data_IF_054752882878
#
_entry.id   IF_054752882878
#
_cell.length_a   1.000
_cell.length_b   1.000
_cell.length_c   1.000
_cell.angle_alpha   90.00
_cell.angle_beta   90.00
_cell.angle_gamma   90.00
#
_symmetry.space_group_name_H-M   'P 1'
#
loop_
_entity.id
_entity.type
_entity.pdbx_description
1 polymer ?
#
# COMPACT_ATOMS: atom_id res chain seq x y z
N UNK A 1 19.39 1.82 -12.71
CA UNK A 1 17.60 0.89 -12.86
C UNK A 1 17.09 1.86 -14.09
N UNK A 2 16.24 1.44 -14.82
CA UNK A 2 16.32 1.70 -15.70
C UNK A 2 14.48 1.80 -15.63
N UNK A 3 13.89 3.49 -15.92
CA UNK A 3 12.89 3.68 -15.44
C UNK A 3 11.67 3.20 -17.07
N UNK A 4 10.61 2.67 -16.70
CA UNK A 4 9.79 2.18 -17.58
C UNK A 4 9.40 3.05 -18.75
N UNK A 5 8.86 2.96 -19.93
CA UNK A 5 8.50 3.93 -20.76
C UNK A 5 7.14 4.54 -20.43
N UNK A 6 6.84 6.01 -20.75
CA UNK A 6 6.02 6.74 -20.72
C UNK A 6 5.04 6.54 -21.54
N UNK A 7 3.76 6.10 -21.08
CA UNK A 7 2.58 5.70 -22.09
C UNK A 7 1.24 6.39 -21.79
N UNK A 8 0.43 6.35 -22.68
CA UNK A 8 -0.93 6.80 -22.32
C UNK A 8 -1.86 5.80 -21.26
N UNK A 9 -1.67 5.21 -21.57
CA UNK A 9 -2.10 4.37 -20.21
C UNK A 9 -1.69 4.23 -19.07
N UNK A 10 -0.17 4.49 -18.80
CA UNK A 10 0.70 4.61 -17.79
C UNK A 10 0.13 6.12 -16.82
N UNK A 11 -0.19 7.21 -17.43
CA UNK A 11 -0.78 8.57 -17.58
C UNK A 11 -1.65 8.46 -16.71
N UNK A 12 -2.94 7.50 -17.51
CA UNK A 12 -4.19 7.61 -17.11
C UNK A 12 -4.06 6.55 -15.63
N UNK A 13 -3.48 5.48 -15.38
CA UNK A 13 -3.39 4.68 -14.16
C UNK A 13 -2.23 5.92 -12.65
N UNK A 14 -1.41 6.56 -13.48
CA UNK A 14 -1.09 6.83 -12.23
C UNK A 14 -1.73 8.45 -11.74
N UNK A 15 -2.88 9.09 -12.83
CA UNK A 15 -3.49 9.72 -12.37
C UNK A 15 -4.65 9.53 -11.77
N UNK A 16 -4.89 8.40 -12.30
CA UNK A 16 -5.90 7.74 -10.96
C UNK A 16 -5.98 7.74 -9.18
N UNK A 17 -4.27 7.14 -9.31
CA UNK A 17 -3.69 7.21 -7.96
C UNK A 17 -3.74 8.53 -7.71
N UNK A 18 -3.08 9.04 -8.46
CA UNK A 18 -3.07 10.72 -7.22
C UNK A 18 -4.48 11.30 -7.15
N UNK A 19 -5.49 10.77 -7.54
CA UNK A 19 -7.20 10.92 -6.69
C UNK A 19 -7.52 10.23 -5.91
N UNK A 20 -6.77 9.74 -5.65
CA UNK A 20 -6.95 8.70 -3.71
C UNK A 20 -5.81 9.21 -3.27
N UNK A 21 -7.02 9.49 -1.67
CA UNK A 21 -6.10 9.20 -0.39
C UNK A 21 -6.01 8.36 0.52
N UNK A 22 -6.93 7.52 -0.11
CA UNK A 22 -7.27 5.98 0.68
C UNK A 22 -6.75 4.89 0.80
N UNK A 23 -5.36 4.83 -0.33
CA UNK A 23 -4.86 3.83 -0.01
C UNK A 23 -5.81 2.73 -1.47
N UNK A 24 -5.83 3.33 -2.28
CA UNK A 24 -7.16 2.33 -3.35
C UNK A 24 -6.32 1.41 -3.97
N UNK A 25 -6.67 -0.62 -3.59
CA UNK A 25 -6.74 -1.23 -4.28
C UNK A 25 -6.21 -1.51 -6.16
N UNK A 26 -5.68 -2.09 -6.23
CA UNK A 26 -5.50 -2.03 -7.63
C UNK A 26 -6.98 -2.45 -8.62
N UNK A 27 -7.94 -3.48 -8.11
CA UNK A 27 -9.30 -3.45 -8.55
C UNK A 27 -10.30 -1.93 -8.60
N UNK A 28 -9.77 -1.65 -7.28
CA UNK A 28 -10.74 -0.40 -7.30
C UNK A 28 -10.00 0.83 -8.22
N UNK A 29 -8.65 1.23 -8.52
CA UNK A 29 -8.18 1.83 -9.70
C UNK A 29 -8.76 1.17 -10.93
N UNK A 30 -8.78 -0.08 -11.18
CA UNK A 30 -9.16 -0.53 -12.24
C UNK A 30 -10.84 -0.76 -13.02
N UNK A 31 -11.81 -0.77 -11.50
CA UNK A 31 -13.25 -0.14 -11.85
C UNK A 31 -13.23 1.27 -12.40
N UNK A 32 -12.46 2.31 -11.92
CA UNK A 32 -12.66 3.69 -12.15
C UNK A 32 -11.82 3.99 -13.31
N UNK A 33 -10.73 3.46 -13.91
CA UNK A 33 -10.75 3.73 -15.17
C UNK A 33 -11.43 3.24 -16.41
N UNK A 34 -12.18 1.69 -16.00
CA UNK A 34 -12.71 1.04 -16.78
C UNK A 34 -14.37 2.20 -16.72
N UNK A 35 -14.52 2.64 -16.43
CA UNK A 35 -15.96 3.68 -16.28
C UNK A 35 -15.52 4.34 -17.23
N UNK A 36 -14.27 4.95 -17.12
CA UNK A 36 -14.13 6.21 -18.18
C UNK A 36 -13.91 5.57 -19.67
N UNK A 37 -13.01 4.55 -19.58
CA UNK A 37 -12.84 3.86 -20.94
C UNK A 37 -12.69 2.19 -21.19
N UNK A 38 -13.68 1.70 -20.92
CA UNK A 38 -13.75 0.83 -21.00
C UNK A 38 -12.77 -0.41 -21.86
N UNK A 39 -12.06 0.04 -22.88
CA UNK A 39 -10.99 -0.47 -23.57
C UNK A 39 -9.60 -1.11 -23.01
N UNK A 40 -9.57 0.16 -21.30
CA UNK A 40 -8.28 -0.57 -20.68
C UNK A 40 -8.86 -1.56 -20.61
N UNK A 41 -7.86 -2.88 -20.50
CA UNK A 41 -7.84 -4.04 -19.32
C UNK A 41 -7.58 -4.34 -17.97
N UNK A 42 -8.00 -4.95 -17.15
CA UNK A 42 -7.16 -5.32 -16.00
C UNK A 42 -6.09 -5.28 -16.30
N UNK A 43 -5.46 -6.72 -17.24
CA UNK A 43 -4.40 -6.53 -17.34
C UNK A 43 -3.38 -5.07 -17.49
N UNK A 44 -3.77 -4.81 -18.24
CA UNK A 44 -3.20 -3.35 -18.67
C UNK A 44 -2.83 -2.18 -17.10
N UNK A 45 -4.60 -2.16 -16.27
CA UNK A 45 -4.02 -1.46 -15.23
C UNK A 45 -3.22 -1.76 -14.71
N UNK A 46 -2.77 -3.49 -14.42
CA UNK A 46 -2.32 -3.82 -13.13
C UNK A 46 -0.69 -3.92 -13.61
N UNK A 47 -0.09 -3.76 -14.74
CA UNK A 47 0.97 -4.16 -15.26
C UNK A 47 1.71 -3.00 -15.02
N UNK A 48 0.81 -1.72 -15.52
CA UNK A 48 1.02 -0.23 -15.27
C UNK A 48 1.59 0.01 -13.87
N UNK A 49 0.71 -0.64 -12.78
CA UNK A 49 0.46 -0.23 -11.11
C UNK A 49 2.13 -0.55 -11.09
N UNK A 50 2.68 -1.83 -11.23
CA UNK A 50 3.85 -2.55 -10.98
C UNK A 50 4.73 -1.79 -11.76
N UNK A 51 4.33 -1.23 -12.82
CA UNK A 51 6.16 -0.31 -13.54
C UNK A 51 5.80 0.82 -12.51
N UNK A 52 4.92 1.36 -12.44
CA UNK A 52 5.19 2.81 -11.45
C UNK A 52 5.68 2.12 -10.23
N UNK A 53 5.17 1.60 -9.49
CA UNK A 53 5.89 1.13 -8.26
C UNK A 53 7.19 0.72 -8.49
N UNK A 54 7.42 0.04 -9.59
CA UNK A 54 9.29 -0.27 -9.74
C UNK A 54 10.08 0.96 -10.01
N UNK A 55 9.49 2.11 -10.85
CA UNK A 55 9.70 3.31 -10.66
C UNK A 55 9.81 4.22 -9.87
N UNK A 56 9.58 4.17 -8.94
CA UNK A 56 9.25 4.31 -7.55
C UNK A 56 8.45 6.07 -7.53
N UNK A 57 7.21 5.92 -8.48
CA UNK A 57 6.43 6.88 -8.75
C UNK A 57 5.26 6.69 -7.84
N UNK A 58 5.01 5.55 -7.39
CA UNK A 58 4.02 5.45 -6.48
C UNK A 58 4.21 4.24 -5.37
N UNK A 59 3.79 3.61 -4.03
CA UNK A 59 4.07 2.86 -3.32
C UNK A 59 3.24 1.94 -3.10
N UNK A 60 3.84 0.56 -3.48
CA UNK A 60 2.86 -0.44 -3.14
C UNK A 60 2.99 -0.93 -1.99
N UNK A 61 2.00 -1.09 -1.26
CA UNK A 61 1.59 -1.48 0.34
C UNK A 61 1.02 -2.97 0.00
N UNK A 62 1.97 -3.84 0.52
CA UNK A 62 1.47 -5.32 0.81
C UNK A 62 1.06 -5.34 2.22
N UNK A 63 -0.31 -5.87 2.29
CA UNK A 63 -1.14 -6.05 3.32
C UNK A 63 -2.12 -7.42 3.08
N UNK A 64 -2.47 -8.03 4.28
CA UNK A 64 -3.52 -9.10 4.17
C UNK A 64 -4.69 -8.42 2.99
N UNK A 65 -4.84 -9.47 2.51
CA UNK A 65 -6.20 -9.53 1.31
C UNK A 65 -5.89 -8.98 0.37
N UNK A 66 -5.94 -7.80 -0.24
CA UNK A 66 -5.81 -6.78 -1.28
C UNK A 66 -4.66 -5.50 -1.14
N UNK A 67 -3.51 -5.71 -1.57
CA UNK A 67 -2.54 -5.17 -1.86
C UNK A 67 -3.21 -3.48 -1.89
N UNK A 68 -2.52 -2.66 -1.52
CA UNK A 68 -2.78 -1.06 -1.73
C UNK A 68 -1.64 -0.21 -2.61
N UNK A 69 -2.05 0.82 -3.16
CA UNK A 69 -1.23 1.80 -3.52
C UNK A 69 -1.36 3.36 -2.95
N UNK A 70 -0.27 4.06 -2.77
CA UNK A 70 -0.08 5.10 -2.06
C UNK A 70 0.85 5.83 -3.06
N UNK A 71 0.87 7.35 -3.27
CA UNK A 71 1.22 8.34 -4.13
C UNK A 71 2.34 8.94 -3.22
N UNK A 72 2.25 8.49 -2.21
CA UNK A 72 3.26 8.84 -1.07
C UNK A 72 4.68 7.84 -1.48
N UNK A 73 5.78 8.14 -1.60
CA UNK A 73 6.46 7.13 -1.87
C UNK A 73 7.80 7.23 -0.95
N UNK A 74 7.81 7.80 0.51
CA UNK A 74 8.60 8.21 1.14
C UNK A 74 8.81 6.83 2.49
N UNK A 75 9.72 6.72 2.86
CA UNK A 75 8.98 4.97 3.53
C UNK A 75 8.46 5.91 4.75
N UNK A 76 7.32 4.54 5.33
CA UNK A 76 6.74 5.10 6.18
C UNK A 76 6.10 3.79 6.64
N UNK A 77 5.39 3.86 7.76
CA UNK A 77 4.17 2.17 8.21
C UNK A 77 2.92 2.65 8.05
N UNK A 78 2.51 1.73 7.79
CA UNK A 78 0.95 1.44 7.78
C UNK A 78 0.52 0.77 8.73
N UNK A 79 -1.12 0.84 8.70
CA UNK A 79 -1.57 -0.27 9.95
C UNK A 79 -2.75 -0.53 9.01
N UNK A 80 -3.65 -1.42 9.13
CA UNK A 80 -4.39 -2.27 8.40
C UNK A 80 -5.42 -2.62 9.64
N UNK A 81 -6.71 -2.44 9.19
CA UNK A 81 -8.01 -2.66 10.51
C UNK A 81 -8.12 -4.44 10.12
N UNK A 82 -7.96 -5.33 10.60
CA UNK A 82 -8.17 -6.83 10.19
C UNK A 82 -9.70 -6.62 9.80
N UNK A 83 -10.42 -6.27 10.76
CA UNK A 83 -12.04 -6.32 10.60
C UNK A 83 -12.76 -5.51 9.96
N UNK A 84 -12.18 -4.30 9.29
CA UNK A 84 -13.11 -3.51 7.83
C UNK A 84 -12.35 -3.05 6.88
N UNK A 85 -10.84 -3.73 6.98
CA UNK A 85 -9.82 -3.10 5.93
C UNK A 85 -9.04 -1.74 5.91
N UNK A 86 -9.68 -1.20 6.75
CA UNK A 86 -9.04 0.15 6.11
C UNK A 86 -7.70 0.47 6.72
N UNK A 87 -6.90 0.80 5.43
CA UNK A 87 -5.02 1.24 5.71
C UNK A 87 -5.10 2.63 5.96
N UNK A 88 -4.06 3.12 7.09
CA UNK A 88 -4.13 4.39 7.35
C UNK A 88 -2.51 4.20 7.23
N UNK A 89 -1.75 5.72 7.50
CA UNK A 89 -0.41 5.65 7.98
C UNK A 89 -0.68 6.46 9.07
N UNK A 90 0.38 5.29 9.19
CA UNK A 90 1.16 6.15 10.75
C UNK A 90 1.91 6.56 10.75
N UNK A 91 1.16 8.28 11.81
CA UNK A 91 2.42 9.13 11.66
C UNK A 91 3.01 9.38 12.58
N UNK A 92 4.58 8.35 12.33
CA UNK A 92 5.40 9.17 12.96
C UNK A 92 6.37 7.72 11.75
N UNK A 93 7.71 8.65 11.99
CA UNK A 93 8.83 8.32 10.73
C UNK A 93 8.93 6.74 10.87
N UNK A 94 10.47 6.33 9.94
CA UNK A 94 11.12 5.07 9.82
C UNK A 94 12.07 5.21 10.99
N UNK A 95 12.02 3.96 11.32
CA UNK A 95 12.85 3.94 12.63
C UNK A 95 13.85 3.04 11.92
N UNK A 96 14.95 3.92 12.22
CA UNK A 96 16.70 2.96 11.68
C UNK A 96 16.63 2.04 12.41
N UNK A 97 16.65 1.95 13.97
CA UNK A 97 17.26 0.88 14.80
C UNK A 97 17.10 -0.67 14.31
N UNK A 98 15.96 -1.55 13.87
CA UNK A 98 15.63 -2.40 13.95
C UNK A 98 16.93 -2.67 12.98
N UNK A 99 16.93 -2.15 11.44
CA UNK A 99 17.83 -1.96 10.54
C UNK A 99 19.47 -2.48 11.34
N UNK A 100 19.82 -1.85 12.02
CA UNK A 100 21.19 -1.66 12.78
C UNK A 100 21.04 -3.35 13.66
N UNK A 101 20.10 -3.72 14.05
CA UNK A 101 20.19 -4.47 15.32
C UNK A 101 20.36 -6.05 14.28
N UNK A 102 19.29 -5.82 13.20
CA UNK A 102 19.39 -7.09 12.11
C UNK A 102 20.58 -7.27 11.64
N UNK A 103 21.53 -5.84 11.21
CA UNK A 103 23.09 -6.02 10.56
C UNK A 103 23.75 -6.34 11.28
N UNK A 104 23.85 -6.08 12.98
CA UNK A 104 24.84 -6.65 13.74
C UNK A 104 24.71 -8.18 13.45
N UNK A 105 23.37 -8.96 14.07
CA UNK A 105 23.32 -10.30 14.26
C UNK A 105 23.77 -10.93 13.38
N UNK A 106 23.05 -10.76 11.99
CA UNK A 106 23.09 -11.43 11.11
C UNK A 106 24.32 -10.89 9.50
N UNK A 107 24.97 -10.02 10.19
CA UNK A 107 26.09 -9.95 9.32
C UNK A 107 25.64 -9.14 7.60
N UNK A 108 24.75 -9.11 7.58
CA UNK A 108 23.98 -8.41 6.44
C UNK A 108 23.92 -7.02 6.26
N UNK A 109 24.11 -6.21 4.96
CA UNK A 109 23.94 -5.21 5.13
C UNK A 109 22.42 -4.43 4.76
N UNK A 110 21.76 -4.26 5.58
CA UNK A 110 20.71 -3.64 5.46
C UNK A 110 20.56 -2.42 5.16
N UNK A 111 19.44 -2.24 4.18
CA UNK A 111 19.25 -1.18 3.85
C UNK A 111 17.76 -0.46 3.98
N UNK A 112 17.05 -1.10 4.29
CA UNK A 112 15.65 -0.84 4.75
C UNK A 112 15.06 -2.16 4.84
N UNK A 113 13.80 -1.47 5.71
CA UNK A 113 12.68 -2.49 6.54
C UNK A 113 11.48 -1.79 5.61
N UNK A 114 10.44 -2.95 5.73
CA UNK A 114 9.14 -2.13 5.90
C UNK A 114 7.86 -2.83 6.51
N UNK A 115 6.85 -2.16 7.28
CA UNK A 115 5.92 -2.68 7.99
C UNK A 115 4.43 -2.16 7.97
N UNK A 116 4.03 -3.32 8.17
CA UNK A 116 2.49 -2.89 8.32
C UNK A 116 2.02 -3.77 9.52
N UNK A 117 1.48 -2.57 10.49
CA UNK A 117 0.65 -3.40 12.12
C UNK A 117 -0.39 -3.74 11.62
N UNK A 118 -0.67 -4.70 11.67
CA UNK A 118 -2.42 -5.59 11.59
C UNK A 118 -2.89 -5.47 13.19
N UNK A 119 -4.29 -4.88 13.31
CA UNK A 119 -5.14 -4.10 13.99
C UNK A 119 -6.74 -4.23 14.08
N UNK A 120 -6.97 -3.39 15.03
CA UNK A 120 -8.37 -2.73 15.02
C UNK A 120 -8.72 -1.19 15.03
N UNK A 121 -9.47 -1.07 14.28
CA UNK A 121 -9.47 0.83 14.31
C UNK A 121 -10.63 0.75 15.42
N UNK A 122 -10.49 2.06 15.58
CA UNK A 122 -11.37 2.66 16.81
C UNK A 122 -12.53 2.55 16.61
N UNK A 123 -13.32 2.71 15.32
CA UNK A 123 -14.85 1.98 15.26
C UNK A 123 -15.04 0.84 15.33
N UNK A 124 -14.21 0.01 15.03
CA UNK A 124 -14.70 -1.77 15.05
C UNK A 124 -14.27 -1.92 16.18
N UNK A 125 -13.41 -1.72 16.85
CA UNK A 125 -13.28 -1.73 18.37
C UNK A 125 -14.29 -1.42 19.21
N UNK A 126 -14.83 -0.27 19.06
CA UNK A 126 -16.20 0.14 19.61
C UNK A 126 -16.91 -1.16 19.38
N UNK A 127 -17.39 -1.43 18.04
CA UNK A 127 -18.30 -2.70 18.30
C UNK A 127 -17.95 -3.50 18.86
N UNK A 128 -16.80 -4.38 18.78
CA UNK A 128 -16.02 -5.72 19.16
C UNK A 128 -16.14 -5.90 20.36
N UNK A 129 -16.05 -4.70 21.42
CA UNK A 129 -15.82 -4.49 22.84
C UNK A 129 -16.36 -5.69 24.14
N UNK A 130 -17.82 -6.23 23.30
CA UNK A 130 -18.52 -7.16 24.11
C UNK A 130 -17.98 -8.42 24.39
N UNK A 131 -17.19 -8.67 22.89
CA UNK A 131 -16.94 -10.21 21.65
C UNK A 131 -15.47 -10.15 22.61
N UNK A 132 -14.59 -8.94 22.13
CA UNK A 132 -13.38 -9.45 22.20
C UNK A 132 -13.11 -9.85 23.36
N UNK A 133 -13.78 -9.14 24.90
CA UNK A 133 -13.15 -9.71 26.08
C UNK A 133 -12.91 -11.13 26.34
N UNK A 134 -14.42 -12.06 25.63
CA UNK A 134 -13.96 -13.25 25.87
C UNK A 134 -13.28 -14.44 25.33
N UNK A 135 -12.52 -13.38 24.41
CA UNK A 135 -11.40 -14.24 23.87
C UNK A 135 -9.69 -14.39 24.46
N UNK A 136 -9.79 -12.69 25.28
CA UNK A 136 -8.75 -13.30 25.92
C UNK A 136 -8.55 -13.84 27.12
#
# INVERSE_FOLDING_TARGET
MLKHRETKQRKIVLETVRNHTDHPTANTIYEEIHAVDCRISQGTVYRNLNCLSEDGEILHIKVPGADRYDLRTDLHYHIICVKCGKVIDIPYGYLSDPDEKVANVTGYKVFRHRAVFEGICPGCKKENDRCFESRE
#
